data_IF_297585394051
#
_entry.id   IF_297585394051
#
_cell.length_a   1.000
_cell.length_b   1.000
_cell.length_c   1.000
_cell.angle_alpha   90.00
_cell.angle_beta   90.00
_cell.angle_gamma   90.00
#
_symmetry.space_group_name_H-M   'P 1'
#
loop_
_entity.id
_entity.type
_entity.pdbx_description
1 polymer ?
#
# COMPACT_ATOMS: atom_id res chain seq x y z
N UNK A 1 -9.76 10.92 41.19
CA UNK A 1 -10.61 11.00 39.78
C UNK A 1 -10.26 12.06 38.40
N UNK A 2 -10.02 11.85 37.41
CA UNK A 2 -9.16 12.37 36.43
C UNK A 2 -10.41 13.45 35.86
N UNK A 3 -9.87 14.91 35.95
CA UNK A 3 -10.96 15.91 36.00
C UNK A 3 -11.44 15.77 34.28
N UNK A 4 -12.70 16.31 34.11
CA UNK A 4 -13.31 16.16 33.13
C UNK A 4 -13.05 17.34 31.80
N UNK A 5 -11.85 18.15 32.12
CA UNK A 5 -10.97 18.95 31.67
C UNK A 5 -10.01 18.59 31.21
N UNK A 6 -9.49 16.86 32.09
CA UNK A 6 -8.19 16.44 31.28
C UNK A 6 -8.40 15.50 30.10
N UNK A 7 -9.35 14.87 30.54
CA UNK A 7 -9.64 14.13 29.55
C UNK A 7 -10.29 14.60 28.40
N UNK A 8 -11.15 15.84 28.18
CA UNK A 8 -10.91 16.24 26.77
C UNK A 8 -10.04 16.93 26.48
N UNK A 9 -8.52 17.20 27.11
CA UNK A 9 -7.85 17.63 26.58
C UNK A 9 -6.91 16.63 26.32
N UNK A 10 -6.93 15.10 26.78
CA UNK A 10 -6.47 13.91 26.35
C UNK A 10 -7.05 13.52 25.30
N UNK A 11 -8.21 13.38 24.96
CA UNK A 11 -9.25 13.26 23.45
C UNK A 11 -8.51 14.16 22.64
N UNK A 12 -8.64 15.54 22.72
CA UNK A 12 -8.07 16.08 21.49
C UNK A 12 -6.54 16.10 21.10
N UNK A 13 -5.87 16.22 21.94
CA UNK A 13 -4.34 15.48 21.83
C UNK A 13 -4.53 14.41 20.89
N UNK A 14 -5.16 13.28 21.01
CA UNK A 14 -5.55 11.66 20.61
C UNK A 14 -5.53 12.13 19.34
N UNK A 15 -6.66 12.90 19.15
CA UNK A 15 -7.36 12.93 17.45
C UNK A 15 -6.50 13.63 16.73
N UNK A 16 -5.74 14.74 17.24
CA UNK A 16 -4.79 15.35 16.56
C UNK A 16 -3.19 14.32 16.19
N UNK A 17 -3.12 13.50 16.91
CA UNK A 17 -2.12 12.79 17.00
C UNK A 17 -2.68 11.92 16.05
N UNK A 18 -3.58 11.25 15.70
CA UNK A 18 -4.27 10.37 14.42
C UNK A 18 -4.46 10.83 13.59
N UNK A 19 -4.56 12.54 13.36
CA UNK A 19 -4.60 12.97 11.85
C UNK A 19 -3.55 13.07 11.56
N UNK A 20 -2.32 13.49 12.09
CA UNK A 20 -0.91 13.27 11.52
C UNK A 20 -0.60 12.47 11.17
N UNK A 21 -1.20 11.29 11.81
CA UNK A 21 -0.82 10.14 11.25
C UNK A 21 -1.29 9.24 10.04
N UNK A 22 -2.67 10.31 9.59
CA UNK A 22 -3.13 9.93 8.25
C UNK A 22 -2.35 9.95 7.52
N UNK A 23 -1.33 11.29 7.59
CA UNK A 23 -0.04 11.29 6.18
C UNK A 23 0.50 10.26 6.19
N UNK A 24 0.84 8.91 7.01
CA UNK A 24 1.32 7.59 6.43
C UNK A 24 0.64 6.99 5.40
N UNK A 25 -0.44 6.78 5.87
CA UNK A 25 -1.37 5.73 4.24
C UNK A 25 -1.42 6.92 3.20
N UNK A 26 -1.71 8.49 3.63
CA UNK A 26 -1.44 9.36 2.51
C UNK A 26 -0.18 9.28 1.76
N UNK A 27 1.25 8.98 2.16
CA UNK A 27 2.52 8.81 1.97
C UNK A 27 2.36 7.81 0.88
N UNK A 28 1.94 6.84 1.33
CA UNK A 28 2.48 5.17 0.96
C UNK A 28 1.98 5.38 -0.40
N UNK A 29 0.39 5.31 -0.21
CA UNK A 29 -0.67 5.44 -1.50
C UNK A 29 0.27 6.38 -2.81
N UNK A 30 0.57 7.59 -2.32
CA UNK A 30 1.29 8.02 -3.30
C UNK A 30 2.54 7.97 -3.82
N UNK A 31 3.63 7.31 -3.00
CA UNK A 31 4.46 6.54 -3.75
C UNK A 31 4.00 5.25 -4.65
N UNK A 32 3.01 4.86 -4.31
CA UNK A 32 2.31 3.32 -4.84
C UNK A 32 1.82 3.83 -6.34
N UNK A 33 0.90 4.69 -6.68
CA UNK A 33 0.39 5.58 -7.89
C UNK A 33 1.85 5.45 -9.00
N UNK A 34 2.91 6.27 -8.33
CA UNK A 34 4.36 6.26 -9.14
C UNK A 34 4.69 4.89 -9.69
N UNK A 35 4.96 3.78 -8.08
CA UNK A 35 5.11 2.55 -8.54
C UNK A 35 4.57 1.45 -9.42
N UNK A 36 3.42 1.97 -9.09
CA UNK A 36 2.41 0.86 -10.21
C UNK A 36 1.82 1.16 -11.44
N UNK A 37 2.41 2.61 -11.74
CA UNK A 37 2.24 3.68 -13.37
C UNK A 37 3.43 3.20 -13.69
N UNK A 38 4.44 3.13 -13.52
CA UNK A 38 5.69 3.28 -13.94
C UNK A 38 6.47 2.01 -14.11
N UNK A 39 6.03 1.21 -13.17
CA UNK A 39 6.21 -0.12 -13.53
C UNK A 39 5.16 -1.10 -14.69
N UNK A 40 3.88 -0.64 -14.67
CA UNK A 40 3.29 -1.20 -15.16
C UNK A 40 3.38 -0.83 -17.00
N UNK A 41 3.57 0.80 -17.13
CA UNK A 41 4.25 1.20 -18.58
C UNK A 41 5.26 -0.04 -18.84
N UNK A 42 6.22 0.40 -17.50
CA UNK A 42 7.47 -0.55 -18.35
C UNK A 42 7.32 -2.24 -18.91
N UNK A 43 6.82 -2.40 -17.83
CA UNK A 43 6.41 -4.40 -18.11
C UNK A 43 5.59 -4.20 -19.23
N UNK A 44 4.17 -3.76 -19.66
CA UNK A 44 3.28 -4.07 -20.64
C UNK A 44 3.83 -3.84 -22.02
N UNK A 45 4.64 -2.35 -22.17
CA UNK A 45 5.41 -1.88 -22.87
C UNK A 45 6.26 -3.12 -23.40
N UNK A 46 7.21 -3.80 -22.79
CA UNK A 46 8.08 -4.73 -22.83
C UNK A 46 7.65 -6.17 -23.50
N UNK A 47 6.90 -6.58 -22.73
CA UNK A 47 5.78 -8.05 -22.62
C UNK A 47 5.28 -7.59 -24.13
N UNK A 48 4.72 -6.85 -24.23
CA UNK A 48 3.91 -6.54 -25.73
C UNK A 48 4.27 -6.53 -26.75
N UNK A 49 5.26 -5.83 -26.69
CA UNK A 49 6.24 -5.52 -27.74
C UNK A 49 7.30 -6.70 -28.16
N UNK A 50 7.49 -7.74 -26.86
CA UNK A 50 8.77 -8.78 -27.43
C UNK A 50 7.56 -9.80 -28.27
N UNK A 51 6.16 -10.00 -27.43
CA UNK A 51 5.53 -11.27 -27.70
C UNK A 51 5.40 -10.87 -29.14
N UNK A 52 4.09 -9.57 -29.80
CA UNK A 52 4.16 -9.57 -30.99
C UNK A 52 5.27 -10.02 -31.89
N UNK A 53 6.43 -9.58 -31.72
CA UNK A 53 7.20 -9.43 -32.80
C UNK A 53 7.93 -10.88 -32.46
N UNK A 54 8.10 -11.62 -31.18
CA UNK A 54 8.54 -12.57 -31.25
C UNK A 54 7.71 -13.94 -32.04
N UNK A 55 6.94 -14.17 -31.24
CA UNK A 55 5.76 -15.03 -31.71
C UNK A 55 4.65 -14.95 -32.69
N UNK A 56 4.52 -13.48 -33.56
CA UNK A 56 3.87 -13.57 -34.61
C UNK A 56 4.67 -13.56 -35.75
N UNK A 57 5.61 -12.37 -35.88
CA UNK A 57 6.99 -12.06 -37.24
C UNK A 57 7.56 -13.03 -37.47
N UNK A 58 8.22 -13.78 -36.09
CA UNK A 58 9.71 -14.44 -36.59
C UNK A 58 9.56 -15.71 -35.88
N UNK A 59 8.37 -16.25 -35.11
CA UNK A 59 7.98 -17.57 -35.02
C UNK A 59 8.75 -18.30 -33.63
N UNK A 60 9.11 -17.20 -33.20
CA UNK A 60 10.10 -17.40 -31.87
C UNK A 60 9.09 -17.99 -30.67
N UNK A 61 9.58 -18.69 -29.86
CA UNK A 61 8.48 -19.08 -28.61
C UNK A 61 9.08 -17.94 -27.81
N UNK A 62 7.79 -17.93 -26.70
CA UNK A 62 7.90 -16.98 -25.44
C UNK A 62 9.02 -17.11 -24.58
N UNK A 63 9.69 -15.79 -24.86
CA UNK A 63 11.05 -15.64 -23.98
C UNK A 63 12.29 -16.37 -24.48
N UNK A 64 11.98 -16.53 -25.98
CA UNK A 64 13.62 -16.95 -26.37
C UNK A 64 14.32 -15.59 -26.15
N UNK A 65 15.93 -16.47 -26.48
CA UNK A 65 16.83 -15.66 -25.63
C UNK A 65 17.32 -14.96 -27.01
N UNK A 66 17.06 -15.14 -27.63
CA UNK A 66 17.22 -14.45 -29.53
C UNK A 66 16.25 -12.63 -29.41
N UNK A 67 15.49 -12.90 -28.79
CA UNK A 67 14.67 -11.77 -28.49
C UNK A 67 15.14 -11.25 -27.78
N UNK A 68 15.23 -9.89 -28.31
CA UNK A 68 16.16 -8.71 -27.52
C UNK A 68 14.69 -7.83 -26.07
N UNK A 69 13.59 -8.21 -26.60
CA UNK A 69 12.25 -7.52 -25.64
C UNK A 69 12.47 -8.29 -23.97
N UNK A 70 12.84 -9.78 -24.01
CA UNK A 70 13.03 -10.61 -23.38
C UNK A 70 13.63 -10.10 -22.13
N UNK A 71 14.82 -9.44 -21.80
CA UNK A 71 15.16 -9.17 -20.96
C UNK A 71 14.24 -7.62 -19.88
N UNK A 72 13.74 -6.84 -20.78
CA UNK A 72 13.05 -6.12 -20.26
C UNK A 72 11.52 -6.25 -19.95
N UNK A 73 11.28 -7.78 -20.62
CA UNK A 73 9.82 -7.86 -20.13
C UNK A 73 10.03 -8.59 -18.17
N UNK A 74 11.29 -9.86 -18.94
CA UNK A 74 11.04 -10.26 -17.25
C UNK A 74 11.62 -8.92 -15.96
N UNK A 75 12.76 -7.88 -16.45
CA UNK A 75 12.87 -7.00 -15.73
C UNK A 75 11.36 -6.05 -15.48
N UNK A 76 10.26 -6.43 -16.46
CA UNK A 76 9.07 -5.52 -16.11
C UNK A 76 8.30 -6.06 -14.50
N UNK A 77 7.97 -7.53 -14.82
CA UNK A 77 7.32 -8.25 -14.21
C UNK A 77 8.37 -7.94 -12.30
N UNK A 78 9.33 -7.92 -12.49
CA UNK A 78 9.57 -7.41 -11.23
C UNK A 78 8.98 -6.23 -10.78
N UNK A 79 9.58 -5.23 -12.07
CA UNK A 79 9.22 -3.72 -11.48
C UNK A 79 7.73 -3.25 -11.38
N UNK A 80 7.15 -4.10 -11.55
CA UNK A 80 5.50 -3.78 -12.18
C UNK A 80 4.60 -4.62 -11.37
N UNK A 81 4.93 -6.03 -11.95
CA UNK A 81 3.93 -6.74 -10.70
C UNK A 81 4.45 -7.28 -9.53
N UNK A 82 6.01 -7.34 -9.25
CA UNK A 82 5.83 -7.12 -7.74
C UNK A 82 6.42 -5.93 -7.05
N UNK A 83 7.11 -5.00 -7.48
CA UNK A 83 7.33 -3.78 -7.03
C UNK A 83 6.31 -3.02 -6.26
N UNK A 84 5.56 -2.62 -7.73
CA UNK A 84 4.37 -1.71 -7.85
C UNK A 84 3.03 -2.77 -7.18
N UNK A 85 2.92 -3.62 -7.03
CA UNK A 85 1.85 -4.62 -6.54
C UNK A 85 2.15 -4.51 -4.89
N UNK A 86 3.12 -4.96 -4.39
CA UNK A 86 3.83 -4.70 -3.28
C UNK A 86 3.38 -3.43 -2.36
N UNK A 87 3.61 -2.23 -3.04
CA UNK A 87 3.52 -1.08 -2.86
C UNK A 87 2.07 -0.24 -2.51
N UNK A 88 1.47 -0.78 -4.19
CA UNK A 88 -0.21 -0.89 -4.11
C UNK A 88 -0.90 -1.81 -2.37
N UNK A 89 -0.72 -2.67 -1.85
CA UNK A 89 -1.34 -3.55 -1.04
C UNK A 89 -0.54 -2.88 0.61
N UNK A 90 0.93 -2.10 0.39
CA UNK A 90 1.13 -1.45 1.67
C UNK A 90 0.43 -0.35 1.74
N UNK A 91 0.10 0.32 0.67
CA UNK A 91 -0.95 1.65 0.69
C UNK A 91 -2.49 1.18 1.36
N UNK A 92 -2.89 0.42 0.76
CA UNK A 92 -4.23 -0.70 1.35
C UNK A 92 -4.21 -0.39 2.72
N UNK A 93 -3.29 -1.33 3.09
CA UNK A 93 -3.03 -1.72 4.74
C UNK A 93 -2.77 -0.36 5.54
N UNK A 94 -2.12 0.61 4.99
CA UNK A 94 -2.02 1.82 5.56
C UNK A 94 -3.04 2.69 5.84
N UNK A 95 -3.47 2.58 4.83
CA UNK A 95 -4.84 3.79 4.58
C UNK A 95 -5.89 3.29 5.50
N UNK A 96 -6.43 1.65 5.28
CA UNK A 96 -7.39 1.23 6.27
C UNK A 96 -6.92 1.17 7.85
N UNK A 97 -5.99 0.92 8.01
CA UNK A 97 -5.26 1.00 9.42
C UNK A 97 -5.57 2.69 10.02
N UNK A 98 -5.02 3.77 9.48
CA UNK A 98 -4.76 4.71 9.22
C UNK A 98 -6.55 5.39 10.03
N UNK A 99 -7.50 5.23 8.95
CA UNK A 99 -8.70 5.49 8.84
C UNK A 99 -10.01 4.69 9.88
N UNK A 100 -9.36 3.43 10.27
CA UNK A 100 -9.62 3.33 11.51
C UNK A 100 -9.23 3.77 12.77
N UNK A 101 -7.66 4.35 12.93
CA UNK A 101 -7.40 4.88 14.19
C UNK A 101 -7.84 6.23 14.17
N UNK A 102 -8.19 7.27 13.29
CA UNK A 102 -8.89 8.36 12.87
C UNK A 102 -10.27 8.38 13.45
N UNK A 103 -11.53 7.28 12.88
CA UNK A 103 -11.98 7.00 13.36
C UNK A 103 -12.74 6.66 14.65
N UNK A 104 -11.65 6.23 14.83
CA UNK A 104 -11.51 5.19 16.59
C UNK A 104 -11.20 7.03 17.67
N UNK A 105 -10.29 7.22 17.14
CA UNK A 105 -9.79 8.84 18.30
C UNK A 105 -11.05 9.79 18.02
N UNK A 106 -12.21 9.57 17.17
CA UNK A 106 -13.07 10.83 17.85
C UNK A 106 -13.83 10.15 18.90
N UNK A 107 -14.10 8.64 19.11
CA UNK A 107 -15.25 8.08 20.40
C UNK A 107 -14.05 8.29 21.77
N UNK A 108 -14.72 9.17 22.64
CA UNK A 108 -14.28 9.05 24.06
C UNK A 108 -14.48 7.88 24.33
N UNK A 109 -15.37 7.19 24.43
CA UNK A 109 -15.45 5.21 24.75
C UNK A 109 -14.44 4.97 24.55
N UNK A 110 -13.88 4.74 23.01
CA UNK A 110 -12.71 4.14 22.67
C UNK A 110 -11.33 4.36 23.29
N UNK A 111 -11.26 5.93 23.57
CA UNK A 111 -10.02 6.31 24.12
C UNK A 111 -9.79 5.94 25.44
N UNK A 112 -10.84 5.85 26.38
CA UNK A 112 -10.99 5.84 27.77
C UNK A 112 -10.95 3.93 27.75
N UNK A 113 -11.46 3.19 27.07
CA UNK A 113 -11.00 1.73 26.83
C UNK A 113 -9.85 0.81 27.21
N UNK A 114 -9.13 0.70 27.69
CA UNK A 114 -7.81 0.11 27.51
C UNK A 114 -7.64 -0.70 25.86
N UNK A 115 -6.38 -0.48 25.38
CA UNK A 115 -6.34 -1.21 24.27
C UNK A 115 -7.39 -1.20 23.24
N UNK A 116 -8.17 -0.77 23.35
CA UNK A 116 -9.57 -0.32 22.34
C UNK A 116 -9.32 0.20 21.05
N UNK A 117 -8.60 1.60 21.16
CA UNK A 117 -7.78 2.09 20.38
C UNK A 117 -6.89 1.47 19.23
N UNK A 118 -6.56 0.86 19.47
CA UNK A 118 -5.54 -0.09 18.93
C UNK A 118 -5.93 -1.20 18.18
N UNK A 119 -7.26 -2.03 18.20
CA UNK A 119 -8.26 -2.43 17.69
C UNK A 119 -7.46 -2.97 16.67
N UNK A 120 -7.50 -1.76 15.17
CA UNK A 120 -7.28 -2.52 14.00
C UNK A 120 -5.44 -2.73 13.73
N UNK A 121 -4.96 -2.46 14.59
CA UNK A 121 -3.39 -2.86 14.69
C UNK A 121 -3.46 -4.42 15.40
N UNK A 122 -4.52 -4.78 16.10
CA UNK A 122 -4.30 -6.15 17.04
C UNK A 122 -4.95 -7.38 15.67
N UNK A 123 -5.79 -6.36 15.50
CA UNK A 123 -6.85 -7.58 13.99
C UNK A 123 -5.20 -8.23 13.05
N UNK A 124 -4.27 -6.45 12.72
CA UNK A 124 -3.45 -6.83 11.41
C UNK A 124 -2.23 -8.23 12.32
N UNK A 125 -2.21 -7.89 13.69
CA UNK A 125 -0.95 -8.47 14.33
C UNK A 125 -1.62 -9.96 14.31
N UNK A 126 -2.83 -10.15 15.05
CA UNK A 126 -3.25 -11.65 14.98
C UNK A 126 -3.26 -12.27 13.25
N UNK A 127 -3.25 -11.10 12.26
CA UNK A 127 -4.19 -11.92 11.14
C UNK A 127 -2.30 -12.37 10.21
N UNK A 128 -0.68 -12.12 11.30
CA UNK A 128 0.45 -12.19 10.26
C UNK A 128 0.96 -13.99 10.97
N UNK A 129 0.17 -14.16 12.26
CA UNK A 129 0.49 -15.51 13.30
C UNK A 129 -0.40 -16.94 12.69
#
# INVERSE_FOLDING_TARGET
GVSTAEQVQASELIRRLFELVAGYGLGGSSVALFGRVGGGIYTKAADVGADLVGKTLKDLKEDDPSNPGTIADNVGDNVGDIAGMGADLFGSLAESTCAALVVSSTSVELILKENALYFPLMITSCGIV
#
